data_IF_710096640781
#
_entry.id   IF_710096640781
#
_cell.length_a   1.000
_cell.length_b   1.000
_cell.length_c   1.000
_cell.angle_alpha   90.00
_cell.angle_beta   90.00
_cell.angle_gamma   90.00
#
_symmetry.space_group_name_H-M   'P 1'
#
loop_
_entity.id
_entity.type
_entity.pdbx_description
1 polymer ?
#
# COMPACT_ATOMS: atom_id res chain seq x y z
N UNK A 1 2.17 -0.66 -8.25
CA UNK A 1 3.56 -1.35 -8.77
C UNK A 1 3.41 -1.37 -10.44
N UNK A 2 4.18 -0.64 -11.33
CA UNK A 2 3.78 -0.56 -12.76
C UNK A 2 4.11 -2.51 -13.43
N UNK A 3 3.00 -2.87 -14.41
CA UNK A 3 2.93 -4.41 -14.47
C UNK A 3 4.43 -4.69 -15.39
N UNK A 4 5.12 -5.56 -15.15
CA UNK A 4 6.43 -6.20 -16.16
C UNK A 4 6.09 -5.69 -17.44
N UNK A 5 4.97 -5.62 -17.59
CA UNK A 5 4.84 -5.28 -19.53
C UNK A 5 4.66 -3.81 -19.78
N UNK A 6 5.19 -3.52 -18.57
CA UNK A 6 5.08 -1.53 -18.82
C UNK A 6 6.22 -1.13 -18.85
N UNK A 7 7.29 -1.87 -18.91
CA UNK A 7 8.65 -1.69 -18.55
C UNK A 7 9.43 -1.08 -20.17
N UNK A 8 10.26 0.01 -19.71
CA UNK A 8 11.08 -0.19 -20.95
C UNK A 8 12.56 -1.27 -21.24
N UNK A 9 12.91 -1.72 -22.25
CA UNK A 9 13.95 -2.23 -22.10
C UNK A 9 15.12 -1.94 -21.56
N UNK A 10 15.51 -0.62 -21.34
CA UNK A 10 16.29 0.08 -20.48
C UNK A 10 16.29 -0.05 -19.23
N UNK A 11 15.03 0.08 -19.05
CA UNK A 11 14.48 -0.80 -17.56
C UNK A 11 14.68 -1.62 -17.09
N UNK A 12 14.54 -3.01 -17.71
CA UNK A 12 14.49 -4.22 -17.51
C UNK A 12 15.95 -4.49 -16.76
N UNK A 13 16.90 -3.84 -17.74
CA UNK A 13 18.29 -4.21 -17.45
C UNK A 13 18.75 -3.57 -16.29
N UNK A 14 18.68 -2.12 -15.90
CA UNK A 14 18.97 -1.76 -15.00
C UNK A 14 18.46 -2.08 -13.57
N UNK A 15 17.16 -3.08 -14.10
CA UNK A 15 16.67 -3.45 -12.90
C UNK A 15 17.06 -4.71 -12.19
N UNK A 16 17.49 -5.63 -13.19
CA UNK A 16 18.29 -6.72 -13.42
C UNK A 16 19.76 -6.67 -12.91
N UNK A 17 20.87 -5.25 -13.27
CA UNK A 17 21.83 -5.08 -12.60
C UNK A 17 21.66 -4.99 -11.91
N UNK A 18 20.36 -4.22 -10.60
CA UNK A 18 20.57 -3.99 -9.35
C UNK A 18 19.95 -4.98 -8.42
N UNK A 19 19.61 -6.25 -8.91
CA UNK A 19 18.84 -6.77 -8.38
C UNK A 19 20.18 -8.20 -8.47
N UNK A 20 21.03 -8.34 -9.68
CA UNK A 20 22.34 -8.68 -9.02
C UNK A 20 23.51 -8.15 -8.75
N UNK A 21 23.37 -7.15 -8.40
CA UNK A 21 24.26 -6.31 -7.07
C UNK A 21 23.66 -6.34 -5.62
N UNK A 22 22.30 -6.65 -5.39
CA UNK A 22 22.15 -6.61 -4.26
C UNK A 22 20.78 -7.34 -4.29
N UNK A 23 21.70 -8.83 -3.33
CA UNK A 23 20.44 -9.91 -3.06
C UNK A 23 19.21 -9.00 -2.49
N UNK A 24 19.33 -8.60 -1.26
CA UNK A 24 18.08 -7.87 -0.61
C UNK A 24 16.92 -7.07 -1.21
N UNK A 25 17.55 -6.29 -2.73
CA UNK A 25 16.72 -5.57 -3.42
C UNK A 25 15.54 -6.95 -4.06
N UNK A 26 16.78 -7.86 -5.07
CA UNK A 26 16.02 -8.65 -5.53
C UNK A 26 14.75 -9.52 -5.05
N UNK A 27 15.53 -9.87 -3.42
CA UNK A 27 14.26 -10.54 -2.72
C UNK A 27 13.11 -9.67 -2.14
N UNK A 28 13.29 -9.01 -2.08
CA UNK A 28 12.20 -7.58 -1.65
C UNK A 28 11.28 -7.52 -3.07
N UNK A 29 12.15 -6.90 -3.86
CA UNK A 29 10.90 -7.15 -5.24
C UNK A 29 10.02 -8.72 -5.12
N UNK A 30 10.64 -9.96 -5.33
CA UNK A 30 10.07 -11.18 -5.47
C UNK A 30 8.77 -10.72 -4.80
N UNK A 31 8.98 -10.75 -3.24
CA UNK A 31 7.88 -11.15 -2.53
C UNK A 31 7.04 -9.90 -2.54
N UNK A 32 7.27 -8.75 -2.70
CA UNK A 32 6.34 -7.33 -3.37
C UNK A 32 5.76 -7.67 -4.91
N UNK A 33 6.14 -8.22 -5.84
CA UNK A 33 5.76 -8.97 -6.74
C UNK A 33 4.29 -9.73 -6.47
N UNK A 34 4.72 -10.64 -5.26
CA UNK A 34 3.79 -12.03 -4.84
C UNK A 34 2.44 -11.02 -4.28
N UNK A 35 2.91 -10.29 -3.41
CA UNK A 35 1.81 -9.52 -2.57
C UNK A 35 1.04 -9.12 -3.59
N UNK A 36 1.48 -8.14 -4.60
CA UNK A 36 0.86 -7.21 -5.55
C UNK A 36 -0.15 -8.35 -6.41
N UNK A 37 0.45 -9.36 -6.53
CA UNK A 37 -0.78 -10.48 -7.23
C UNK A 37 -1.80 -10.63 -5.90
N UNK A 38 -1.52 -10.62 -4.74
CA UNK A 38 -2.67 -10.98 -4.06
C UNK A 38 -3.89 -10.11 -4.08
N UNK A 39 -3.17 -9.10 -3.99
CA UNK A 39 -3.77 -7.67 -4.24
C UNK A 39 -4.49 -7.60 -5.19
N UNK A 40 -4.43 -7.77 -6.37
CA UNK A 40 -4.86 -7.79 -7.73
C UNK A 40 -6.22 -8.78 -8.06
N UNK A 41 -5.65 -10.06 -7.70
CA UNK A 41 -6.05 -11.37 -7.96
C UNK A 41 -7.39 -11.39 -6.58
N UNK A 42 -7.32 -10.46 -5.41
CA UNK A 42 -8.15 -10.36 -4.42
C UNK A 42 -8.42 -12.10 -3.59
N UNK A 43 -6.99 -12.76 -3.74
CA UNK A 43 -6.93 -13.89 -2.92
C UNK A 43 -6.62 -13.50 -1.39
N UNK A 44 -6.53 -12.88 -0.95
CA UNK A 44 -6.75 -13.04 0.41
C UNK A 44 -6.65 -13.72 0.99
N UNK A 45 -7.38 -15.03 1.61
CA UNK A 45 -7.24 -16.38 1.89
C UNK A 45 -5.94 -16.63 1.65
N UNK A 46 -4.62 -16.42 0.64
CA UNK A 46 -3.20 -16.98 0.74
C UNK A 46 -1.93 -16.02 1.57
N UNK A 47 -2.74 -14.58 2.35
CA UNK A 47 -2.39 -13.70 2.89
C UNK A 47 -1.48 -14.69 4.08
N UNK A 48 -2.01 -15.66 4.87
CA UNK A 48 -1.22 -16.67 5.93
C UNK A 48 0.49 -16.72 5.31
N UNK A 49 0.40 -17.23 4.02
CA UNK A 49 1.04 -18.21 3.59
C UNK A 49 2.49 -17.16 3.24
N UNK A 50 1.90 -15.72 2.44
CA UNK A 50 3.08 -14.70 2.43
C UNK A 50 3.28 -14.34 3.58
N UNK A 51 3.02 -14.39 4.58
CA UNK A 51 3.68 -14.28 5.96
C UNK A 51 4.41 -14.62 6.63
N UNK A 52 4.29 -15.83 6.62
CA UNK A 52 4.86 -16.96 6.77
C UNK A 52 6.42 -17.05 6.10
N UNK A 53 6.18 -17.08 4.65
CA UNK A 53 7.05 -17.10 4.10
C UNK A 53 8.40 -15.43 4.19
N UNK A 54 7.87 -14.53 4.21
CA UNK A 54 8.13 -12.59 4.54
C UNK A 54 8.97 -13.19 5.72
N UNK A 55 8.53 -13.73 6.96
CA UNK A 55 9.30 -13.64 7.86
C UNK A 55 10.40 -14.89 8.05
N UNK A 56 10.19 -15.67 7.11
CA UNK A 56 11.56 -16.37 7.04
C UNK A 56 12.50 -15.74 6.45
N UNK A 57 12.34 -15.26 5.03
CA UNK A 57 13.96 -15.01 4.54
C UNK A 57 13.41 -13.67 4.16
N UNK A 58 12.97 -12.64 4.56
CA UNK A 58 12.68 -11.07 4.06
C UNK A 58 13.82 -9.97 4.55
N UNK A 59 14.22 -8.74 3.89
CA UNK A 59 14.76 -7.79 4.57
C UNK A 59 13.97 -7.44 5.45
N UNK A 60 14.68 -7.08 6.73
CA UNK A 60 13.89 -6.69 8.05
C UNK A 60 12.80 -5.44 7.79
N UNK A 61 12.82 -4.48 7.14
CA UNK A 61 11.56 -3.63 7.16
C UNK A 61 10.58 -4.40 6.13
N UNK A 62 10.71 -5.41 5.42
CA UNK A 62 9.55 -6.03 4.91
C UNK A 62 9.16 -7.28 5.89
N UNK A 63 9.74 -7.33 6.19
CA UNK A 63 9.58 -8.25 7.89
C UNK A 63 8.61 -7.61 9.02
N UNK A 64 9.18 -6.59 9.05
CA UNK A 64 8.42 -5.38 10.06
C UNK A 64 6.91 -5.50 9.27
N UNK A 65 6.86 -5.02 8.22
CA UNK A 65 5.25 -4.64 7.24
C UNK A 65 4.29 -6.31 7.64
N UNK A 66 4.91 -7.04 7.84
CA UNK A 66 4.30 -8.45 7.79
C UNK A 66 4.05 -8.73 9.20
N UNK A 67 4.42 -8.18 10.45
CA UNK A 67 4.38 -8.43 11.53
C UNK A 67 2.94 -7.16 12.18
N UNK A 68 3.32 -5.89 11.24
CA UNK A 68 2.46 -5.14 11.97
C UNK A 68 0.79 -5.47 11.13
N UNK A 69 1.10 -5.77 9.70
CA UNK A 69 -0.39 -6.55 9.52
C UNK A 69 -1.32 -7.76 10.32
N UNK A 70 -0.29 -8.35 11.43
CA UNK A 70 -1.10 -9.61 11.82
C UNK A 70 -1.99 -8.36 13.01
N UNK A 71 -1.20 -7.56 13.40
CA UNK A 71 -2.13 -6.88 14.13
C UNK A 71 -4.02 -6.42 13.94
N UNK A 72 -3.76 -6.74 12.81
CA UNK A 72 -5.28 -6.36 12.30
C UNK A 72 -5.38 -7.39 10.98
N UNK A 73 -5.65 -8.48 11.07
CA UNK A 73 -5.43 -9.56 10.06
C UNK A 73 -6.81 -9.41 9.45
N UNK A 74 -7.90 -9.30 10.01
CA UNK A 74 -9.15 -9.91 8.98
C UNK A 74 -9.45 -8.49 8.21
N UNK A 75 -9.35 -7.42 8.84
CA UNK A 75 -9.25 -6.49 8.16
C UNK A 75 -8.36 -6.20 6.92
N UNK A 76 -7.23 -7.17 6.96
CA UNK A 76 -6.18 -7.00 5.84
C UNK A 76 -6.59 -7.81 4.77
N UNK A 77 -7.30 -8.84 5.26
CA UNK A 77 -7.68 -10.17 4.39
C UNK A 77 -8.72 -9.52 3.75
N UNK A 78 -9.82 -8.98 4.46
CA UNK A 78 -10.82 -8.32 3.66
C UNK A 78 -10.79 -7.05 2.86
N UNK A 79 -9.61 -6.57 2.80
CA UNK A 79 -9.18 -5.48 2.31
C UNK A 79 -8.36 -6.48 0.75
N UNK A 80 -7.67 -7.56 0.78
CA UNK A 80 -7.34 -8.30 -0.42
C UNK A 80 -8.61 -9.50 -0.56
N UNK A 81 -9.62 -9.20 -0.39
CA UNK A 81 -10.32 -10.21 -0.78
C UNK A 81 -11.96 -9.91 -1.35
N UNK A 82 -12.26 -8.53 -1.03
CA UNK A 82 -13.40 -8.30 -1.12
C UNK A 82 -13.26 -6.95 -2.24
N UNK A 83 -14.76 -6.63 -3.02
CA UNK A 83 -14.78 -5.82 -4.33
C UNK A 83 -14.60 -4.20 -3.71
N UNK A 84 -14.74 -3.75 -2.27
CA UNK A 84 -14.82 -2.73 -1.88
C UNK A 84 -13.40 -2.20 -1.69
N UNK A 85 -13.37 -0.35 -1.38
CA UNK A 85 -12.20 0.29 -1.35
C UNK A 85 -12.44 1.42 -0.57
N UNK A 86 -11.38 1.89 0.37
CA UNK A 86 -11.44 2.70 0.84
C UNK A 86 -11.07 4.30 0.08
N UNK A 87 -10.77 4.20 -1.16
CA UNK A 87 -10.72 4.79 -2.16
C UNK A 87 -11.29 6.50 -2.20
N UNK A 88 -12.44 6.53 -1.95
CA UNK A 88 -13.42 7.46 -1.84
C UNK A 88 -13.63 8.07 -0.63
N UNK A 89 -13.41 7.00 0.39
CA UNK A 89 -13.32 7.99 1.76
C UNK A 89 -12.22 8.27 2.51
N UNK A 90 -11.03 7.57 1.67
CA UNK A 90 -9.50 8.43 1.83
C UNK A 90 -9.35 9.62 1.23
N UNK A 91 -9.89 9.92 -0.08
CA UNK A 91 -9.80 11.38 -0.82
C UNK A 91 -10.65 12.19 -0.17
N UNK A 92 -11.94 12.10 0.79
CA UNK A 92 -12.84 13.25 1.08
C UNK A 92 -11.94 13.41 2.79
N UNK A 93 -11.39 12.30 3.18
CA UNK A 93 -10.43 12.13 4.48
C UNK A 93 -9.26 13.56 3.84
N UNK A 94 -8.78 13.00 2.88
CA UNK A 94 -7.60 14.19 2.72
C UNK A 94 -7.57 15.40 2.27
N UNK A 95 -8.99 15.58 1.65
CA UNK A 95 -9.86 16.85 1.08
C UNK A 95 -10.14 17.58 2.72
N UNK A 96 -10.57 16.96 3.57
CA UNK A 96 -10.75 17.38 5.23
C UNK A 96 -9.22 17.90 5.75
N UNK A 97 -8.40 17.10 5.70
CA UNK A 97 -6.68 17.34 6.05
C UNK A 97 -5.80 18.20 5.72
N UNK A 98 -6.30 18.63 3.98
CA UNK A 98 -6.07 20.17 3.13
C UNK A 98 -6.92 21.19 3.97
N UNK A 99 -8.00 21.50 4.11
CA UNK A 99 -8.44 22.55 4.51
C UNK A 99 -8.19 22.48 5.99
N UNK A 100 -7.90 21.60 6.91
CA UNK A 100 -8.03 22.15 8.05
C UNK A 100 -6.08 22.31 7.71
N UNK A 101 -5.05 21.93 7.31
CA UNK A 101 -3.46 22.82 7.01
C UNK A 101 -3.52 23.97 6.22
N UNK A 102 -4.40 24.55 5.22
CA UNK A 102 -4.58 25.37 4.98
C UNK A 102 -5.03 26.69 6.25
N UNK A 103 -5.80 26.11 6.88
CA UNK A 103 -6.30 27.11 8.57
C UNK A 103 -5.15 26.96 9.39
N UNK A 104 -4.12 26.32 9.16
CA UNK A 104 -3.01 26.10 10.18
C UNK A 104 -3.52 25.60 11.58
N UNK A 105 -4.66 24.55 11.33
CA UNK A 105 -5.25 23.70 12.48
C UNK A 105 -6.31 24.71 12.67
N UNK A 106 -6.41 25.35 12.74
CA UNK A 106 -7.93 26.55 13.40
C UNK A 106 -9.30 26.64 12.09
N UNK A 107 -9.26 25.30 12.17
CA UNK A 107 -10.49 24.77 11.75
C UNK A 107 -11.40 23.46 12.74
N UNK A 108 -12.47 24.37 13.39
CA UNK A 108 -12.89 23.64 14.33
C UNK A 108 -13.68 23.10 13.67
N UNK A 109 -15.03 21.92 13.99
CA UNK A 109 -16.04 20.96 13.22
C UNK A 109 -16.82 22.13 12.42
N UNK A 110 -17.54 23.00 13.03
CA UNK A 110 -18.27 24.44 12.76
C UNK A 110 -17.69 25.08 11.29
N UNK A 111 -16.57 25.28 11.25
CA UNK A 111 -15.46 25.54 10.57
C UNK A 111 -15.61 24.90 9.28
N UNK A 112 -15.01 23.87 9.50
CA UNK A 112 -15.11 22.80 8.64
C UNK A 112 -16.16 22.57 7.84
N UNK A 113 -17.76 22.18 8.36
CA UNK A 113 -18.41 22.27 8.15
C UNK A 113 -19.01 23.21 6.99
N UNK A 114 -18.98 24.54 7.77
CA UNK A 114 -19.16 25.56 7.07
C UNK A 114 -18.20 25.79 5.09
N UNK A 115 -16.88 25.40 5.21
CA UNK A 115 -15.73 24.99 4.12
C UNK A 115 -16.40 24.02 3.28
N UNK A 116 -16.92 22.79 3.52
CA UNK A 116 -17.30 22.08 2.99
C UNK A 116 -18.54 21.33 2.41
N UNK A 117 -19.13 22.41 2.88
CA UNK A 117 -21.18 22.35 2.77
C UNK A 117 -21.52 23.48 2.02
N UNK A 118 -20.96 24.77 2.26
CA UNK A 118 -21.10 26.21 1.99
C UNK A 118 -20.28 26.15 0.72
N UNK A 119 -19.72 25.76 0.15
CA UNK A 119 -18.66 26.01 -1.22
C UNK A 119 -19.82 26.67 -1.99
N UNK A 120 -19.65 27.82 -3.04
CA UNK A 120 -20.85 28.51 -3.94
C UNK A 120 -20.54 27.69 -4.98
#
# INVERSE_FOLDING_TARGET
MRRRESLSEVDEVRLNDVCLACPDIARAREIAQRYTALVRDRTGHLLPDWMSEVERDAPLPIGGFARFMKLDIDAVTAGLTLQYSSGVVEGHVNRIKTIKRQMYGRASFRVLRARILIQP
#
